data_IF_926810872377
#
_entry.id   IF_926810872377
#
_cell.length_a   1.000
_cell.length_b   1.000
_cell.length_c   1.000
_cell.angle_alpha   90.00
_cell.angle_beta   90.00
_cell.angle_gamma   90.00
#
_symmetry.space_group_name_H-M   'P 1'
#
loop_
_entity.id
_entity.type
_entity.pdbx_description
1 polymer ?
#
# COMPACT_ATOMS: atom_id res chain seq x y z
N UNK A 1 -9.62 2.56 5.85
CA UNK A 1 -10.22 2.88 6.88
C UNK A 1 -11.17 3.97 6.77
N UNK A 2 -11.91 3.59 8.29
CA UNK A 2 -13.54 4.31 8.04
C UNK A 2 -14.26 4.45 9.22
N UNK A 3 -15.58 4.90 9.46
CA UNK A 3 -16.37 5.05 10.42
C UNK A 3 -17.91 4.72 10.06
N UNK A 4 -18.35 4.40 10.60
CA UNK A 4 -19.68 3.69 10.67
C UNK A 4 -20.46 3.99 11.89
N UNK A 5 -21.96 4.14 11.77
CA UNK A 5 -22.48 4.56 13.10
C UNK A 5 -22.44 3.20 13.96
N UNK A 6 -22.83 3.09 15.02
CA UNK A 6 -22.73 1.48 15.69
C UNK A 6 -24.52 1.12 15.97
N UNK A 7 -24.12 -0.15 15.39
CA UNK A 7 -25.51 -1.00 14.89
C UNK A 7 -25.73 -0.79 13.63
N UNK A 8 -25.33 -0.31 12.74
CA UNK A 8 -25.86 -0.20 11.37
C UNK A 8 -24.54 -0.75 10.17
N UNK A 9 -24.64 -0.86 9.07
CA UNK A 9 -24.44 -1.94 8.14
C UNK A 9 -22.83 -1.33 8.30
N UNK A 10 -21.72 -1.87 7.72
CA UNK A 10 -20.32 -1.25 7.55
C UNK A 10 -20.04 -0.76 5.73
N UNK A 11 -21.01 -1.63 5.44
CA UNK A 11 -21.22 -1.10 3.64
C UNK A 11 -21.90 0.30 3.28
N UNK A 12 -23.21 0.49 4.24
CA UNK A 12 -24.12 1.49 4.21
C UNK A 12 -23.67 2.67 4.81
N UNK A 13 -24.14 3.94 4.35
CA UNK A 13 -23.95 5.23 5.35
C UNK A 13 -22.65 5.03 5.60
N UNK A 14 -21.41 5.13 5.45
CA UNK A 14 -19.82 4.66 5.96
C UNK A 14 -18.94 5.51 5.30
N UNK A 15 -18.47 6.41 6.43
CA UNK A 15 -17.32 7.62 6.02
C UNK A 15 -16.24 6.75 5.37
N UNK A 16 -15.47 6.46 4.34
CA UNK A 16 -14.50 5.78 4.14
C UNK A 16 -13.23 6.62 3.18
N UNK A 17 -12.09 6.38 4.26
CA UNK A 17 -10.94 6.35 3.05
C UNK A 17 -10.08 5.13 2.59
N UNK A 18 -9.78 5.19 1.55
CA UNK A 18 -9.04 4.02 0.87
C UNK A 18 -7.57 4.19 0.92
N UNK A 19 -6.46 4.31 1.27
CA UNK A 19 -5.48 4.80 1.09
C UNK A 19 -4.80 3.41 -0.16
N UNK A 20 -4.03 3.77 -1.11
CA UNK A 20 -3.64 3.09 -2.07
C UNK A 20 -1.90 2.95 -2.22
N UNK A 21 -1.10 2.03 -1.95
CA UNK A 21 0.10 2.00 -1.54
C UNK A 21 0.71 1.17 -3.02
N UNK A 22 1.46 1.72 -3.62
CA UNK A 22 2.07 0.66 -4.38
C UNK A 22 3.45 1.05 -4.27
N UNK A 23 4.24 -0.21 -4.62
CA UNK A 23 6.13 -0.26 -4.59
C UNK A 23 6.20 -0.98 -5.50
N UNK A 24 7.06 -0.19 -6.40
CA UNK A 24 7.68 -0.84 -7.43
C UNK A 24 9.34 -0.75 -7.71
N UNK A 25 9.97 -2.00 -7.30
CA UNK A 25 11.59 -2.04 -7.21
C UNK A 25 11.86 -1.67 -8.39
N UNK A 26 13.13 -0.16 -8.30
CA UNK A 26 13.89 -0.15 -9.16
C UNK A 26 15.40 -0.76 -9.54
N UNK A 27 15.92 -0.68 -8.48
CA UNK A 27 17.30 -1.48 -8.45
C UNK A 27 17.41 -1.96 -6.95
N UNK A 28 17.92 -2.94 -6.44
CA UNK A 28 18.39 -3.48 -5.49
C UNK A 28 17.55 -2.90 -3.95
N UNK A 29 18.01 -1.34 -4.25
CA UNK A 29 18.14 -0.49 -3.09
C UNK A 29 17.38 0.62 -2.99
N UNK A 30 16.51 0.91 -4.17
CA UNK A 30 15.65 1.89 -4.41
C UNK A 30 14.24 1.59 -4.97
N UNK A 31 13.02 2.10 -4.68
CA UNK A 31 12.04 1.54 -5.54
C UNK A 31 10.89 2.81 -5.67
N UNK A 32 10.13 2.66 -6.80
CA UNK A 32 9.01 4.07 -6.40
C UNK A 32 7.99 3.67 -5.83
N UNK A 33 7.49 4.36 -4.73
CA UNK A 33 6.78 4.63 -4.32
C UNK A 33 5.36 4.92 -4.63
N UNK A 34 4.21 4.96 -5.21
CA UNK A 34 2.90 5.53 -5.64
C UNK A 34 2.19 5.55 -4.50
N UNK A 35 1.44 6.14 -3.86
CA UNK A 35 0.65 6.64 -3.48
C UNK A 35 -0.79 7.47 -3.20
N UNK A 36 -1.75 6.98 -2.93
CA UNK A 36 -3.09 7.81 -2.79
C UNK A 36 -4.03 7.26 -2.24
N UNK A 37 -4.85 8.30 -2.04
CA UNK A 37 -6.38 8.44 -1.24
C UNK A 37 -7.33 8.37 -1.88
N UNK A 38 -8.26 7.91 -1.84
CA UNK A 38 -9.88 7.86 -2.43
C UNK A 38 -11.00 7.70 -1.07
N UNK A 39 -11.62 8.96 -0.74
CA UNK A 39 -12.47 9.39 0.01
C UNK A 39 -13.74 9.43 -0.77
N UNK A 40 -15.13 8.55 -0.40
CA UNK A 40 -16.07 8.57 -0.54
C UNK A 40 -17.26 9.78 0.76
N UNK A 41 -16.77 10.81 0.67
CA UNK A 41 -17.32 12.12 1.68
C UNK A 41 -16.66 13.12 1.55
N UNK A 42 -17.41 14.57 1.62
CA UNK A 42 -17.06 15.52 1.36
C UNK A 42 -16.27 15.86 -0.10
N UNK A 43 -16.58 15.79 -0.93
CA UNK A 43 -15.87 15.48 -2.26
C UNK A 43 -15.74 16.94 -2.63
N UNK A 44 -16.98 17.61 -2.63
CA UNK A 44 -16.72 19.31 -2.99
C UNK A 44 -16.08 19.89 -2.19
N UNK A 45 -15.18 19.33 -1.48
CA UNK A 45 -14.43 19.99 -0.24
C UNK A 45 -12.65 20.26 -0.61
N UNK A 46 -12.85 21.43 -0.85
CA UNK A 46 -11.16 21.71 -1.62
C UNK A 46 -10.03 22.13 -0.51
N UNK A 47 -10.91 22.61 0.68
CA UNK A 47 -9.77 22.81 1.78
C UNK A 47 -9.13 21.58 2.28
N UNK A 48 -10.75 20.70 2.51
CA UNK A 48 -10.49 19.06 2.93
C UNK A 48 -9.55 18.48 2.34
N UNK A 49 -9.56 18.56 0.92
CA UNK A 49 -8.82 17.72 0.50
C UNK A 49 -7.00 18.19 0.20
N UNK A 50 -6.96 19.32 0.37
CA UNK A 50 -5.79 20.00 0.49
C UNK A 50 -4.60 19.94 1.87
N UNK A 51 -5.71 19.99 2.68
CA UNK A 51 -5.35 19.34 4.33
C UNK A 51 -5.15 17.93 4.37
N UNK A 52 -5.69 16.95 3.66
CA UNK A 52 -5.73 15.74 3.86
C UNK A 52 -4.61 15.37 2.81
N UNK A 53 -4.34 16.36 1.77
CA UNK A 53 -3.00 15.65 0.87
C UNK A 53 -1.64 16.36 1.65
N UNK A 54 -1.56 17.41 2.05
CA UNK A 54 -0.71 17.98 2.85
C UNK A 54 0.00 17.39 3.96
N UNK A 55 -1.23 16.83 4.72
CA UNK A 55 -1.01 15.84 6.07
C UNK A 55 -0.19 14.33 5.92
N UNK A 56 -0.74 13.97 4.47
CA UNK A 56 -0.21 12.80 3.70
C UNK A 56 0.86 12.54 3.34
N UNK A 57 1.15 13.48 2.43
CA UNK A 57 2.73 13.83 1.91
C UNK A 57 3.90 14.10 3.17
N UNK A 58 3.42 14.88 3.86
CA UNK A 58 4.26 15.05 5.14
C UNK A 58 4.47 13.77 5.98
N UNK A 59 3.94 12.58 6.38
CA UNK A 59 3.75 11.20 6.96
C UNK A 59 4.88 10.48 6.03
N UNK A 60 4.20 10.78 4.52
CA UNK A 60 5.34 9.78 3.21
C UNK A 60 6.98 10.41 3.72
N UNK A 61 6.63 11.78 3.78
CA UNK A 61 8.24 12.65 4.29
C UNK A 61 9.10 11.75 4.83
N UNK A 62 8.81 11.49 6.11
CA UNK A 62 8.84 11.40 7.58
C UNK A 62 9.23 9.75 7.41
N UNK A 63 8.20 8.67 6.58
CA UNK A 63 8.45 7.44 6.42
C UNK A 63 9.50 7.04 5.28
N UNK A 64 9.67 8.02 4.30
CA UNK A 64 10.80 8.14 3.11
C UNK A 64 12.19 7.95 4.00
N UNK A 65 12.50 8.79 5.06
CA UNK A 65 13.56 9.35 5.39
C UNK A 65 14.20 7.95 6.33
N UNK A 66 13.44 7.91 7.36
CA UNK A 66 13.43 6.49 8.12
C UNK A 66 13.77 5.13 7.36
N UNK A 67 13.24 4.48 6.36
CA UNK A 67 13.00 3.75 5.65
C UNK A 67 14.88 4.05 4.90
N UNK A 68 14.82 4.85 4.54
CA UNK A 68 16.48 5.01 4.10
C UNK A 68 17.44 4.62 4.26
N UNK A 69 17.31 5.31 6.18
CA UNK A 69 17.67 4.98 7.42
C UNK A 69 17.90 3.73 7.10
N UNK A 70 16.41 2.73 7.51
CA UNK A 70 16.71 1.61 7.61
C UNK A 70 17.80 0.50 6.55
N UNK A 71 17.61 0.86 5.43
CA UNK A 71 18.26 0.42 4.27
C UNK A 71 19.89 0.38 4.67
N UNK A 72 20.26 1.52 4.80
CA UNK A 72 21.36 1.83 5.18
C UNK A 72 22.40 1.01 6.09
N UNK A 73 21.48 0.61 7.19
CA UNK A 73 21.72 0.05 8.44
C UNK A 73 21.46 -1.56 7.97
N UNK A 74 20.33 -1.84 7.52
CA UNK A 74 20.81 -3.34 7.10
C UNK A 74 21.67 -3.79 5.81
N UNK A 75 21.76 -3.07 4.96
CA UNK A 75 23.24 -3.35 4.26
C UNK A 75 24.40 -3.39 5.17
N UNK A 76 24.45 -2.41 5.91
CA UNK A 76 25.81 -2.83 6.95
C UNK A 76 25.91 -4.48 7.70
N UNK A 77 24.48 -4.79 8.47
CA UNK A 77 24.37 -5.59 8.91
C UNK A 77 24.10 -7.36 7.57
N UNK A 78 24.28 -7.23 6.35
CA UNK A 78 24.19 -8.23 5.26
C UNK A 78 22.82 -8.90 5.43
N UNK A 79 22.34 -7.82 5.16
CA UNK A 79 20.53 -8.21 4.38
C UNK A 79 19.52 -9.56 4.95
N UNK A 80 19.71 -9.25 6.52
CA UNK A 80 19.00 -10.03 6.78
C UNK A 80 17.53 -10.37 6.77
N UNK A 81 16.83 -11.80 6.26
CA UNK A 81 15.45 -11.83 5.64
C UNK A 81 14.84 -11.27 6.59
N UNK A 82 14.78 -11.86 7.95
CA UNK A 82 13.81 -11.61 8.72
C UNK A 82 14.32 -10.60 9.88
N UNK A 83 13.39 -9.61 10.87
CA UNK A 83 13.99 -9.02 12.17
C UNK A 83 14.92 -10.05 12.85
N UNK A 84 15.70 -9.66 13.47
CA UNK A 84 16.50 -10.82 14.77
C UNK A 84 15.71 -10.87 15.80
N UNK A 85 14.95 -9.38 16.54
CA UNK A 85 13.75 -9.42 17.44
C UNK A 85 12.58 -9.14 16.94
N UNK A 86 11.32 -9.94 16.89
CA UNK A 86 10.18 -9.52 16.08
C UNK A 86 9.24 -9.34 17.17
N UNK A 87 8.73 -8.89 17.33
CA UNK A 87 7.45 -7.65 17.95
C UNK A 87 5.83 -8.22 17.58
N UNK A 88 4.65 -8.18 18.55
CA UNK A 88 3.75 -9.02 17.94
C UNK A 88 2.84 -8.20 16.58
N UNK A 89 3.45 -6.50 16.44
CA UNK A 89 2.74 -6.14 15.53
C UNK A 89 3.65 -6.90 13.93
N UNK A 90 4.73 -6.97 14.11
CA UNK A 90 5.73 -7.37 13.38
C UNK A 90 4.88 -8.68 12.01
N UNK A 91 3.88 -9.67 12.95
CA UNK A 91 2.85 -10.49 12.49
C UNK A 91 2.93 -10.49 11.00
N UNK A 92 2.59 -9.17 10.66
CA UNK A 92 1.70 -9.06 9.55
C UNK A 92 2.91 -8.82 7.93
N UNK A 93 4.03 -7.96 8.66
CA UNK A 93 5.00 -8.00 7.56
C UNK A 93 6.11 -8.96 7.13
N UNK A 94 6.31 -10.00 8.02
CA UNK A 94 7.21 -10.96 8.65
C UNK A 94 6.14 -11.97 7.68
N UNK A 95 4.64 -12.25 7.71
CA UNK A 95 4.13 -13.14 6.94
C UNK A 95 3.96 -12.19 5.03
N UNK A 96 4.12 -11.44 4.85
CA UNK A 96 4.24 -10.78 3.72
C UNK A 96 5.57 -11.36 3.30
N UNK A 97 6.62 -11.02 4.03
CA UNK A 97 7.98 -11.58 3.59
C UNK A 97 7.95 -12.93 3.08
N UNK A 98 7.31 -13.93 4.06
CA UNK A 98 7.04 -14.85 3.11
C UNK A 98 6.50 -15.84 2.02
N UNK A 99 5.71 -14.87 1.95
CA UNK A 99 4.65 -15.20 0.54
C UNK A 99 5.72 -14.51 -0.41
N UNK A 100 6.11 -13.53 -0.37
CA UNK A 100 7.51 -12.94 -1.23
C UNK A 100 8.49 -13.98 -1.84
N UNK A 101 8.87 -14.76 -0.64
CA UNK A 101 9.92 -15.44 -0.84
C UNK A 101 9.24 -16.66 -1.47
N UNK A 102 8.17 -17.33 -1.55
CA UNK A 102 7.53 -18.37 -1.82
C UNK A 102 7.35 -18.30 -3.59
N UNK A 103 6.95 -16.76 -3.77
CA UNK A 103 6.85 -16.40 -5.17
C UNK A 103 7.98 -16.28 -5.86
N UNK A 104 8.94 -15.70 -5.56
CA UNK A 104 10.43 -15.80 -6.15
C UNK A 104 11.23 -17.06 -6.04
N UNK A 105 11.11 -18.06 -5.32
CA UNK A 105 11.22 -19.65 -5.49
C UNK A 105 10.27 -20.00 -6.55
N UNK A 106 9.19 -19.97 -6.95
CA UNK A 106 7.99 -20.13 -8.03
C UNK A 106 8.61 -19.50 -9.08
N UNK A 107 8.46 -18.64 -9.32
CA UNK A 107 9.05 -17.51 -10.12
C UNK A 107 10.80 -18.45 -10.69
N UNK A 108 12.23 -19.12 -9.83
CA UNK A 108 13.20 -19.22 -10.09
C UNK A 108 13.30 -20.46 -10.48
N UNK A 109 12.17 -21.04 -10.35
CA UNK A 109 11.67 -22.93 -10.34
C UNK A 109 11.62 -22.81 -11.69
N UNK A 110 10.34 -22.31 -12.42
CA UNK A 110 9.56 -22.17 -13.38
C UNK A 110 9.51 -20.44 -14.10
N UNK A 111 10.40 -20.32 -15.34
CA UNK A 111 10.40 -18.94 -16.15
C UNK A 111 8.48 -18.65 -16.24
N UNK A 112 8.22 -19.56 -16.61
CA UNK A 112 6.25 -19.53 -17.32
C UNK A 112 5.39 -18.91 -16.10
N UNK A 113 5.61 -18.68 -14.86
CA UNK A 113 5.45 -18.59 -13.38
C UNK A 113 4.92 -17.14 -14.10
N UNK A 114 3.81 -16.75 -13.42
CA UNK A 114 3.55 -15.49 -13.35
C UNK A 114 1.92 -15.07 -12.35
N UNK A 115 2.36 -14.54 -11.48
CA UNK A 115 1.88 -14.34 -10.16
C UNK A 115 0.32 -13.18 -10.35
N UNK A 116 -0.59 -13.77 -10.76
CA UNK A 116 -1.89 -13.39 -10.86
C UNK A 116 -2.06 -12.34 -9.93
N UNK A 117 -2.39 -11.05 -10.03
CA UNK A 117 -2.18 -10.10 -8.52
C UNK A 117 -4.26 -10.18 -8.34
N UNK A 118 -4.22 -10.57 -6.90
CA UNK A 118 -5.48 -10.07 -6.76
C UNK A 118 -6.50 -8.97 -6.80
N UNK A 119 -7.31 -9.25 -7.43
CA UNK A 119 -8.45 -7.69 -7.55
C UNK A 119 -8.79 -6.82 -6.57
N UNK A 120 -8.05 -5.83 -6.32
CA UNK A 120 -8.03 -5.43 -5.14
C UNK A 120 -9.63 -4.40 -4.67
N UNK A 121 -10.72 -4.34 -5.40
CA UNK A 121 -12.05 -4.36 -5.22
C UNK A 121 -12.36 -5.62 -5.49
N UNK A 122 -13.68 -5.46 -4.88
CA UNK A 122 -15.37 -6.25 -5.33
C UNK A 122 -15.67 -5.46 -6.66
N UNK A 123 -15.77 -6.58 -7.82
CA UNK A 123 -15.62 -5.89 -8.99
C UNK A 123 -17.21 -5.97 -9.37
N UNK A 124 -18.22 -5.24 -8.71
CA UNK A 124 -19.49 -4.26 -8.73
C UNK A 124 -19.17 -3.12 -9.27
N UNK A 125 -18.56 -2.55 -8.95
CA UNK A 125 -18.55 -0.72 -9.21
C UNK A 125 -17.04 -0.43 -9.73
N UNK A 126 -15.87 -0.84 -9.71
CA UNK A 126 -14.85 -0.53 -10.42
C UNK A 126 -14.89 -0.76 -11.87
N UNK A 127 -15.81 -1.56 -12.23
CA UNK A 127 -16.17 -1.68 -14.17
C UNK A 127 -16.82 -0.57 -14.82
N UNK A 128 -16.85 0.82 -14.21
CA UNK A 128 -17.51 1.88 -14.86
C UNK A 128 -16.17 2.34 -16.00
N UNK A 129 -16.65 2.05 -17.68
CA UNK A 129 -15.66 2.38 -18.00
C UNK A 129 -14.90 3.34 -18.25
N UNK A 130 -13.72 4.15 -18.37
CA UNK A 130 -13.10 5.32 -17.80
C UNK A 130 -13.75 6.11 -18.69
N UNK A 131 -14.01 7.42 -18.11
CA UNK A 131 -14.43 8.54 -18.56
C UNK A 131 -13.30 8.73 -19.64
N UNK A 132 -13.89 9.07 -21.13
CA UNK A 132 -12.97 9.72 -21.68
C UNK A 132 -12.61 10.71 -21.25
N UNK A 133 -11.33 11.10 -21.09
CA UNK A 133 -10.60 12.46 -21.25
C UNK A 133 -11.20 13.52 -21.66
N UNK A 134 -11.56 14.74 -21.40
CA UNK A 134 -12.02 15.10 -21.86
C UNK A 134 -11.12 16.60 -22.55
N UNK A 135 -10.99 16.29 -24.22
CA UNK A 135 -10.06 16.99 -25.01
C UNK A 135 -9.67 18.90 -23.90
#
# INVERSE_FOLDING_TARGET
>A
VGFHAVGTDRVDDHLMMRPIHLITPETDHTSHYIWGLARNFRLDDDELHENIYTSTQQTFSEDRELLEMQDRRLQEEGMPKLPQMAVKVDKAPVTGRRLLDAMIQRETADPSYCAVPALLADDGIVTQPFAQAAE
#
